data_IF_250361830685
#
_entry.id   IF_250361830685
#
_cell.length_a   1.000
_cell.length_b   1.000
_cell.length_c   1.000
_cell.angle_alpha   90.00
_cell.angle_beta   90.00
_cell.angle_gamma   90.00
#
_symmetry.space_group_name_H-M   'P 1'
#
loop_
_entity.id
_entity.type
_entity.pdbx_description
1 polymer ?
#
# COMPACT_ATOMS: atom_id res chain seq x y z
N UNK A 1 -4.63 10.30 0.03
CA UNK A 1 -3.89 9.76 -1.31
C UNK A 1 -3.66 8.10 -1.17
N UNK A 2 -3.77 7.52 -2.17
CA UNK A 2 -3.25 6.07 -2.05
C UNK A 2 -1.85 5.87 -2.77
N UNK A 3 -1.19 4.88 -1.66
CA UNK A 3 0.21 4.79 -1.64
C UNK A 3 0.64 3.33 -2.16
N UNK A 4 1.64 3.14 -3.23
CA UNK A 4 1.97 2.02 -3.54
C UNK A 4 2.67 1.33 -1.99
N UNK A 5 2.91 -0.31 -2.02
CA UNK A 5 3.76 -0.44 -0.86
C UNK A 5 5.14 0.16 -0.46
N UNK A 6 5.79 0.54 -1.65
CA UNK A 6 7.55 1.28 -1.68
C UNK A 6 6.73 2.74 -0.64
N UNK A 7 6.04 3.63 -1.44
CA UNK A 7 5.57 4.45 -0.88
C UNK A 7 5.16 4.79 0.46
N UNK A 8 4.12 3.55 1.03
CA UNK A 8 3.42 3.14 2.05
C UNK A 8 4.58 2.87 3.38
N UNK A 9 5.46 2.17 2.89
CA UNK A 9 7.32 1.66 3.81
C UNK A 9 7.66 2.96 3.94
N UNK A 10 8.25 3.91 2.82
CA UNK A 10 8.81 4.88 3.31
C UNK A 10 8.12 5.72 4.25
N UNK A 11 6.58 5.93 4.30
CA UNK A 11 5.25 6.80 5.46
C UNK A 11 5.68 6.35 6.60
N UNK A 12 5.93 4.83 6.75
CA UNK A 12 6.27 4.01 7.69
C UNK A 12 7.62 3.84 8.59
N UNK A 13 8.33 4.43 8.14
CA UNK A 13 9.66 4.87 8.39
C UNK A 13 10.49 2.88 8.05
N UNK A 14 9.86 1.58 7.32
CA UNK A 14 10.52 1.01 7.20
C UNK A 14 10.93 -0.08 5.76
N UNK A 15 11.88 -1.13 5.70
CA UNK A 15 12.11 -1.04 4.12
C UNK A 15 10.77 -1.62 3.43
N UNK A 16 10.53 -1.85 2.62
CA UNK A 16 9.51 -2.57 1.92
C UNK A 16 9.64 -3.58 2.05
N UNK A 17 10.63 -4.67 2.33
CA UNK A 17 10.54 -5.98 1.98
C UNK A 17 10.17 -6.47 3.36
N UNK A 18 10.16 -5.82 4.30
CA UNK A 18 9.67 -5.66 5.86
C UNK A 18 8.30 -5.73 5.77
N UNK A 19 7.49 -4.44 5.01
CA UNK A 19 6.52 -3.96 4.94
C UNK A 19 5.85 -5.30 4.01
N UNK A 20 6.06 -6.11 3.11
CA UNK A 20 5.52 -7.11 2.32
C UNK A 20 5.12 -8.05 3.28
N UNK A 21 6.30 -8.88 3.95
CA UNK A 21 6.21 -9.97 4.74
C UNK A 21 5.41 -9.60 5.96
N UNK A 22 4.99 -8.35 6.87
CA UNK A 22 3.56 -8.07 7.75
C UNK A 22 2.77 -8.17 6.94
N UNK A 23 2.51 -7.67 5.59
CA UNK A 23 1.18 -8.40 4.83
C UNK A 23 1.14 -9.41 4.90
N UNK A 24 2.20 -10.38 4.27
CA UNK A 24 1.91 -11.65 4.53
C UNK A 24 1.45 -12.58 5.80
N UNK A 25 2.45 -12.28 6.90
CA UNK A 25 2.42 -13.18 7.98
C UNK A 25 0.99 -12.77 8.49
N UNK A 26 0.19 -11.34 8.39
CA UNK A 26 -1.13 -11.05 8.86
C UNK A 26 -2.13 -11.52 7.61
N UNK A 27 -1.96 -12.31 6.61
CA UNK A 27 -2.30 -13.05 5.66
C UNK A 27 -3.43 -12.05 4.51
N UNK A 28 -2.75 -10.64 4.36
CA UNK A 28 -3.38 -9.78 4.11
C UNK A 28 -3.32 -9.76 2.57
N UNK A 29 -1.92 -10.37 2.21
CA UNK A 29 -1.39 -10.60 0.72
C UNK A 29 -1.39 -12.36 1.05
N UNK A 30 -1.77 -12.92 -0.23
CA UNK A 30 -1.47 -14.10 -0.92
C UNK A 30 -0.12 -14.46 -1.13
N UNK A 31 0.42 -15.52 -1.54
CA UNK A 31 1.70 -16.33 -1.50
C UNK A 31 1.95 -15.37 -2.81
N UNK A 32 1.38 -15.13 -4.34
CA UNK A 32 1.55 -14.52 -5.66
C UNK A 32 1.94 -12.83 -5.49
N UNK A 33 1.92 -12.60 -3.69
CA UNK A 33 1.20 -11.19 -3.65
C UNK A 33 0.15 -10.38 -4.18
N UNK A 34 -1.16 -10.58 -4.45
CA UNK A 34 -2.45 -10.62 -4.71
C UNK A 34 -2.84 -10.20 -3.36
N UNK A 35 -4.38 -9.33 -3.20
CA UNK A 35 -4.84 -8.92 -2.02
C UNK A 35 -5.95 -10.31 -2.09
N UNK A 36 -5.19 -10.69 -0.26
CA UNK A 36 -6.24 -12.19 -0.18
C UNK A 36 -7.61 -11.21 0.32
N UNK A 37 -8.96 -12.29 -0.43
CA UNK A 37 -10.33 -11.94 -0.72
C UNK A 37 -10.85 -11.45 0.26
N UNK A 38 -10.65 -11.57 1.57
CA UNK A 38 -11.47 -11.12 2.81
C UNK A 38 -11.06 -9.81 3.22
N UNK A 39 -9.78 -9.19 2.35
CA UNK A 39 -9.44 -7.96 2.53
C UNK A 39 -9.94 -6.75 1.28
N UNK A 40 -10.81 -7.37 0.43
CA UNK A 40 -11.32 -6.81 -0.80
C UNK A 40 -12.37 -6.30 -0.08
N UNK A 41 -12.63 -4.85 -0.51
CA UNK A 41 -13.59 -3.61 -0.13
C UNK A 41 -13.41 -3.25 1.30
N UNK A 42 -12.37 -3.95 1.93
CA UNK A 42 -12.06 -3.50 3.39
C UNK A 42 -11.97 -1.98 3.76
N UNK A 43 -11.53 -1.47 2.37
CA UNK A 43 -10.90 0.43 2.71
C UNK A 43 -9.50 0.11 2.63
N UNK A 44 -8.97 -0.20 3.43
CA UNK A 44 -7.03 -0.36 3.89
C UNK A 44 -6.46 -0.67 2.59
N UNK A 45 -6.94 -1.93 1.72
CA UNK A 45 -5.76 -2.39 0.85
C UNK A 45 -6.98 -2.43 -0.28
N UNK A 46 -5.96 -2.18 -1.48
CA UNK A 46 -6.76 -2.57 -3.11
C UNK A 46 -5.53 -2.98 -4.18
N UNK A 47 -6.51 -3.43 -5.08
CA UNK A 47 -5.65 -3.95 -5.86
C UNK A 47 -5.87 -3.17 -7.53
N UNK A 48 -4.74 -1.83 -7.67
CA UNK A 48 -5.08 -1.01 -8.91
C UNK A 48 -4.70 -1.56 -9.92
N UNK A 49 -5.79 -1.96 -10.80
CA UNK A 49 -5.87 -2.56 -12.40
C UNK A 49 -5.45 -1.34 -13.39
N UNK A 50 -4.47 -2.30 -13.84
CA UNK A 50 -3.49 -1.49 -14.76
C UNK A 50 -3.34 -2.12 -16.57
N UNK A 51 -2.91 -1.42 -17.29
CA UNK A 51 -2.60 -2.06 -18.72
C UNK A 51 -1.20 -1.28 -19.20
N UNK A 52 -0.32 -1.85 -19.88
CA UNK A 52 0.62 -1.27 -20.69
C UNK A 52 0.78 -2.33 -21.84
N UNK A 53 1.41 -1.49 -22.69
CA UNK A 53 1.80 -2.31 -23.77
C UNK A 53 3.28 -1.82 -23.94
N UNK A 54 4.26 -2.78 -23.81
CA UNK A 54 5.85 -2.94 -23.96
C UNK A 54 5.57 -2.82 -25.64
N UNK A 55 6.64 -1.94 -25.93
CA UNK A 55 6.99 -1.73 -27.47
C UNK A 55 7.50 -3.49 -27.89
N UNK A 56 8.63 -3.94 -27.01
CA UNK A 56 9.15 -4.95 -27.42
C UNK A 56 8.10 -6.29 -27.78
N UNK A 57 6.95 -5.97 -27.34
CA UNK A 57 6.36 -7.35 -27.01
C UNK A 57 4.93 -7.12 -28.22
N UNK A 58 4.52 -6.19 -28.42
CA UNK A 58 3.50 -5.13 -29.31
C UNK A 58 1.81 -5.73 -28.73
N UNK A 59 1.62 -6.36 -27.82
CA UNK A 59 0.67 -6.99 -26.94
C UNK A 59 0.47 -6.04 -25.73
N UNK A 60 -0.71 -5.74 -25.28
CA UNK A 60 -1.38 -5.41 -24.38
C UNK A 60 -1.45 -6.09 -22.72
N UNK A 61 -0.47 -5.66 -22.22
CA UNK A 61 -0.58 -6.30 -20.91
C UNK A 61 -0.99 -6.11 -19.43
N UNK A 62 -2.12 -6.70 -19.14
CA UNK A 62 -3.04 -6.40 -18.22
C UNK A 62 -2.08 -6.64 -16.64
N UNK A 63 -2.36 -6.01 -15.35
CA UNK A 63 -1.44 -6.30 -13.87
C UNK A 63 -2.29 -5.92 -13.36
N UNK A 64 -1.75 -5.90 -11.83
CA UNK A 64 -2.81 -4.94 -10.88
C UNK A 64 -1.76 -4.92 -9.79
N UNK A 65 -1.30 -3.57 -9.08
CA UNK A 65 -0.89 -3.33 -8.14
C UNK A 65 -1.39 -2.78 -6.94
N UNK A 66 -0.65 -3.88 -5.82
CA UNK A 66 -1.75 -3.02 -4.48
C UNK A 66 -0.95 -1.72 -3.89
N UNK A 67 -2.48 -1.15 -3.62
CA UNK A 67 -2.16 0.15 -2.74
C UNK A 67 -2.86 -0.03 -1.66
N UNK A 68 -2.26 0.82 -0.53
CA UNK A 68 -2.54 1.31 0.27
C UNK A 68 -3.42 3.13 0.79
N UNK A 69 -4.27 2.68 1.50
CA UNK A 69 -4.79 3.84 1.49
C UNK A 69 -4.57 4.31 2.88
N UNK A 70 -4.88 5.53 3.06
CA UNK A 70 -4.78 7.03 4.16
C UNK A 70 -4.85 5.94 5.42
N UNK A 71 -6.42 5.18 5.09
CA UNK A 71 -6.60 4.21 6.22
C UNK A 71 -6.14 3.09 6.56
N UNK A 72 -5.44 2.84 5.56
CA UNK A 72 -4.63 1.51 5.66
C UNK A 72 -3.41 1.68 6.10
N UNK A 73 -2.28 2.97 6.13
CA UNK A 73 -1.76 3.56 6.52
C UNK A 73 -1.44 3.46 8.12
N UNK A 74 -2.58 4.12 8.74
CA UNK A 74 -3.02 3.81 10.25
C UNK A 74 -3.18 2.66 10.74
N UNK A 75 -3.82 2.13 10.13
CA UNK A 75 -4.18 0.46 10.41
C UNK A 75 -2.57 -0.72 10.24
N UNK A 76 -1.73 -0.16 9.86
CA UNK A 76 -0.39 -0.56 9.34
C UNK A 76 0.23 0.12 10.33
N UNK A 77 0.15 1.13 10.60
CA UNK A 77 0.89 1.91 11.96
C UNK A 77 0.50 1.18 13.04
N UNK A 78 -0.65 1.06 13.79
CA UNK A 78 -0.78 0.81 14.59
C UNK A 78 -0.59 -0.72 15.42
N UNK A 79 -0.58 -1.82 13.88
CA UNK A 79 -0.24 -3.27 13.79
C UNK A 79 1.75 -3.41 14.17
N UNK A 80 2.15 -2.39 13.27
CA UNK A 80 3.07 -2.28 13.81
C UNK A 80 4.09 -1.57 15.02
N UNK A 81 3.21 -0.66 15.80
CA UNK A 81 3.57 -0.07 16.88
C UNK A 81 4.02 0.90 16.30
N UNK A 82 3.88 1.70 15.46
CA UNK A 82 4.51 3.21 14.89
C UNK A 82 3.56 4.16 15.39
N UNK A 83 4.31 5.27 15.89
CA UNK A 83 3.42 6.28 16.27
C UNK A 83 3.40 6.83 15.40
N UNK A 84 2.95 7.50 14.73
CA UNK A 84 2.08 8.75 13.66
C UNK A 84 1.73 10.02 14.15
N UNK A 85 2.36 11.03 14.94
CA UNK A 85 2.12 12.50 15.06
C UNK A 85 1.48 13.14 14.37
N UNK A 86 0.32 13.90 14.59
CA UNK A 86 -0.06 14.97 14.14
C UNK A 86 0.66 16.07 14.21
N UNK A 87 1.22 16.62 12.97
CA UNK A 87 1.72 18.02 13.19
C UNK A 87 1.10 19.09 12.96
N UNK A 88 0.20 19.96 13.89
CA UNK A 88 -0.81 21.18 13.21
C UNK A 88 0.23 21.81 12.41
N UNK A 89 -0.36 22.05 11.21
CA UNK A 89 -0.08 22.98 10.23
C UNK A 89 -0.07 24.60 11.04
N UNK A 90 1.04 24.75 10.99
CA UNK A 90 0.93 26.61 11.64
C UNK A 90 0.52 27.55 10.44
N UNK A 91 -0.80 27.97 11.02
CA UNK A 91 -1.37 28.63 10.18
C UNK A 91 -0.59 29.98 10.12
N UNK A 92 -0.70 30.04 8.47
CA UNK A 92 0.43 30.89 7.39
C UNK A 92 -0.72 32.02 8.05
N UNK A 93 -0.64 32.21 9.45
CA UNK A 93 -0.97 33.79 9.40
C UNK A 93 -0.93 34.85 7.91
N UNK A 94 -2.25 35.64 7.82
CA UNK A 94 -2.51 36.18 6.60
C UNK A 94 -2.32 37.51 6.76
#
# INVERSE_FOLDING_TARGET
>A
MNRTVKEAAQVLGIAESKLRDHLRSIKALNRDGTLAARHIGGGKLFMDSRVTTPERLGIRKHYAVLKVTEAGIDWLAKQLGIEIKEIPQKDSAA
#
